data_IF_323055323665
#
_entry.id   IF_323055323665
#
_cell.length_a   1.000
_cell.length_b   1.000
_cell.length_c   1.000
_cell.angle_alpha   90.00
_cell.angle_beta   90.00
_cell.angle_gamma   90.00
#
_symmetry.space_group_name_H-M   'P 1'
#
loop_
_entity.id
_entity.type
_entity.pdbx_description
1 polymer ?
#
# COMPACT_ATOMS: atom_id res chain seq x y z
N UNK A 1 4.44 52.47 61.08
CA UNK A 1 5.81 51.84 59.76
C UNK A 1 5.21 50.53 59.84
N UNK A 2 5.88 50.37 58.20
CA UNK A 2 6.10 49.14 57.36
C UNK A 2 5.17 47.95 57.54
N UNK A 3 4.09 47.74 56.52
CA UNK A 3 4.43 47.08 55.09
C UNK A 3 5.15 45.61 55.36
N UNK A 4 4.03 45.04 55.00
CA UNK A 4 4.42 43.61 54.20
C UNK A 4 3.47 42.59 53.68
N UNK A 5 2.76 42.66 52.80
CA UNK A 5 2.40 41.96 51.56
C UNK A 5 1.59 40.43 51.92
N UNK A 6 0.34 40.07 52.33
CA UNK A 6 -0.52 39.32 52.08
C UNK A 6 -0.18 38.54 50.38
N UNK A 7 1.24 37.69 50.21
CA UNK A 7 1.30 37.50 48.39
C UNK A 7 0.75 36.01 48.75
N UNK A 8 -0.11 35.32 47.62
CA UNK A 8 -0.67 33.92 47.40
C UNK A 8 -0.10 32.71 48.05
N UNK A 9 -0.83 32.03 48.72
CA UNK A 9 -0.58 30.62 48.58
C UNK A 9 -1.70 30.17 48.25
N UNK A 10 -1.72 29.95 46.96
CA UNK A 10 -2.45 28.71 46.08
C UNK A 10 -1.46 27.85 45.56
N UNK A 11 -1.48 27.23 46.20
CA UNK A 11 -0.40 25.82 46.22
C UNK A 11 -0.73 24.34 46.29
N UNK A 12 -1.54 24.33 45.29
CA UNK A 12 -2.38 23.11 44.74
C UNK A 12 -1.20 22.15 45.23
N UNK A 13 -1.38 20.83 45.97
CA UNK A 13 -0.67 19.95 46.76
C UNK A 13 -0.41 18.58 45.67
N UNK A 14 0.71 18.93 44.56
CA UNK A 14 1.09 18.30 43.97
C UNK A 14 1.33 16.73 44.41
N UNK A 15 0.53 15.93 43.75
CA UNK A 15 0.63 14.45 44.15
C UNK A 15 1.55 13.45 43.63
N UNK A 16 1.96 12.83 44.69
CA UNK A 16 3.44 11.70 44.90
C UNK A 16 3.62 11.17 43.19
N UNK A 17 2.42 11.21 42.64
CA UNK A 17 2.23 10.18 41.06
C UNK A 17 2.74 11.38 40.13
N UNK A 18 2.20 12.28 40.20
CA UNK A 18 2.88 13.32 39.08
C UNK A 18 4.13 13.90 39.97
N UNK A 19 4.71 13.66 40.59
CA UNK A 19 5.82 13.94 41.00
C UNK A 19 6.76 12.97 40.99
N UNK A 20 6.39 11.77 40.34
CA UNK A 20 7.33 10.17 40.30
C UNK A 20 7.29 10.47 38.75
N UNK A 21 6.28 11.03 38.19
CA UNK A 21 6.15 10.47 36.03
C UNK A 21 7.21 12.19 35.58
N UNK A 22 6.89 13.26 36.51
CA UNK A 22 7.85 13.93 36.32
C UNK A 22 9.21 13.67 36.21
N UNK A 23 9.78 13.45 37.53
CA UNK A 23 11.17 13.06 37.79
C UNK A 23 11.75 11.85 36.40
N UNK A 24 10.72 10.73 36.29
CA UNK A 24 10.84 9.88 35.60
C UNK A 24 11.04 10.41 34.24
N UNK A 25 10.25 11.46 33.69
CA UNK A 25 10.51 11.92 32.52
C UNK A 25 11.35 12.49 32.23
N UNK A 26 12.06 13.53 33.42
CA UNK A 26 13.46 14.42 33.39
C UNK A 26 14.87 13.75 33.24
N UNK A 27 14.56 11.80 33.75
CA UNK A 27 16.04 11.32 33.38
C UNK A 27 16.09 10.76 32.26
N UNK A 28 15.29 10.40 31.15
CA UNK A 28 14.70 10.71 29.90
C UNK A 28 14.45 11.43 28.67
N UNK A 29 14.41 12.75 29.08
CA UNK A 29 14.15 13.53 27.72
C UNK A 29 15.07 13.84 27.26
N UNK A 30 16.40 13.54 27.58
CA UNK A 30 17.48 14.00 26.64
C UNK A 30 18.65 13.09 26.53
N UNK A 31 18.16 11.54 26.35
CA UNK A 31 19.15 10.60 26.40
C UNK A 31 18.28 9.55 25.31
N UNK A 32 19.19 8.55 24.63
CA UNK A 32 19.03 7.17 24.34
C UNK A 32 19.05 7.05 25.08
N UNK A 33 17.56 6.10 25.31
CA UNK A 33 16.91 5.32 26.56
C UNK A 33 17.47 3.68 25.91
N UNK A 34 18.16 3.02 26.97
CA UNK A 34 18.32 1.42 26.53
C UNK A 34 16.96 0.99 26.68
N UNK A 35 16.45 -0.33 25.70
CA UNK A 35 15.27 -0.85 26.04
C UNK A 35 14.78 -1.14 27.24
N UNK A 36 15.75 -2.17 27.72
CA UNK A 36 15.45 -2.64 29.21
C UNK A 36 15.05 -1.18 30.15
N UNK A 37 15.73 -0.14 29.98
CA UNK A 37 15.12 1.26 31.18
C UNK A 37 13.47 1.40 30.00
N UNK A 38 13.43 1.37 28.83
CA UNK A 38 12.19 1.59 28.29
C UNK A 38 11.10 0.75 28.83
N UNK A 39 11.35 -0.80 28.83
CA UNK A 39 10.47 -1.68 29.62
C UNK A 39 9.96 -1.30 30.92
N UNK A 40 11.21 -1.17 31.62
CA UNK A 40 10.98 -0.74 33.14
C UNK A 40 10.04 0.70 33.66
N UNK A 41 10.17 1.26 32.35
CA UNK A 41 9.60 2.33 32.81
C UNK A 41 8.05 2.30 32.74
N UNK A 42 7.83 1.39 31.27
CA UNK A 42 6.58 0.96 30.72
C UNK A 42 5.69 0.52 32.06
N UNK A 43 6.67 -0.74 32.71
CA UNK A 43 5.96 -1.38 33.86
C UNK A 43 5.48 -0.88 35.26
N UNK A 44 6.56 0.06 34.98
CA UNK A 44 6.31 1.28 36.40
C UNK A 44 5.11 2.04 36.27
N UNK A 45 4.79 2.61 34.82
CA UNK A 45 3.69 3.49 34.55
C UNK A 45 2.52 2.03 34.51
N UNK A 46 2.29 1.08 33.88
CA UNK A 46 1.82 -0.04 33.76
C UNK A 46 0.81 0.19 35.04
N UNK A 47 1.90 -0.41 36.15
CA UNK A 47 1.44 -0.67 37.44
C UNK A 47 0.67 -0.12 38.37
N UNK A 48 1.20 1.57 37.87
CA UNK A 48 0.55 2.77 38.53
C UNK A 48 -0.84 2.68 38.04
N UNK A 49 -1.39 2.59 36.77
CA UNK A 49 -2.55 2.83 35.85
C UNK A 49 -3.66 1.72 36.40
N UNK A 50 -3.14 0.48 36.56
CA UNK A 50 -3.82 -0.77 36.91
C UNK A 50 -4.46 -0.36 38.32
N UNK A 51 -4.29 0.76 38.91
CA UNK A 51 -4.71 0.65 40.68
C UNK A 51 -6.44 0.47 40.75
N UNK A 52 -7.20 0.57 41.62
CA UNK A 52 -8.42 0.51 41.56
C UNK A 52 -9.37 1.94 41.60
N UNK A 53 -10.56 1.91 40.69
CA UNK A 53 -10.85 2.85 40.13
C UNK A 53 -11.49 3.96 41.03
N UNK A 54 -11.18 3.64 42.45
CA UNK A 54 -11.21 4.75 43.27
C UNK A 54 -11.00 6.06 43.61
N UNK A 55 -10.01 5.68 42.65
CA UNK A 55 -9.02 6.90 41.94
C UNK A 55 -9.55 7.71 40.50
N UNK A 56 -10.17 7.09 39.97
CA UNK A 56 -10.29 7.53 38.81
C UNK A 56 -11.13 8.85 38.48
N UNK A 57 -11.45 9.58 39.69
CA UNK A 57 -12.21 11.00 40.03
C UNK A 57 -11.41 11.79 40.72
N UNK A 58 -10.12 11.39 40.62
CA UNK A 58 -8.98 12.35 41.28
C UNK A 58 -8.33 13.47 39.87
N UNK A 59 -8.08 14.51 40.38
CA UNK A 59 -7.92 15.61 39.62
C UNK A 59 -6.18 14.66 39.10
N UNK A 60 -5.72 13.98 40.28
CA UNK A 60 -4.49 13.64 39.21
C UNK A 60 -4.41 12.72 38.40
N UNK A 61 -5.53 11.91 37.85
CA UNK A 61 -5.39 11.72 36.49
C UNK A 61 -5.48 12.39 35.69
N UNK A 62 -6.28 13.24 35.46
CA UNK A 62 -5.92 14.44 34.83
C UNK A 62 -5.05 15.41 34.46
N UNK A 63 -4.44 15.79 35.51
CA UNK A 63 -3.05 16.48 36.09
C UNK A 63 -1.36 14.96 35.37
N UNK A 64 -1.58 14.35 35.45
CA UNK A 64 -0.73 13.42 34.86
C UNK A 64 -1.02 13.43 33.08
N UNK A 65 -2.14 12.87 32.75
CA UNK A 65 -2.68 13.12 31.75
C UNK A 65 -1.89 14.52 30.75
N UNK A 66 -2.47 15.79 31.25
CA UNK A 66 -2.22 16.99 31.15
C UNK A 66 -0.37 17.08 31.24
N UNK A 67 0.11 16.41 31.85
CA UNK A 67 1.83 16.55 31.97
C UNK A 67 2.34 15.86 30.88
N UNK A 68 1.66 14.93 30.67
CA UNK A 68 2.43 13.29 28.99
C UNK A 68 2.09 14.59 27.87
N UNK A 69 0.70 15.25 28.09
CA UNK A 69 0.29 15.78 26.91
C UNK A 69 1.25 17.03 26.49
N UNK A 70 1.57 17.41 27.93
CA UNK A 70 2.41 18.93 27.56
C UNK A 70 4.42 18.45 27.22
N UNK A 71 4.62 17.19 27.32
CA UNK A 71 5.49 16.42 27.50
C UNK A 71 5.50 16.36 25.62
N UNK A 72 4.57 15.69 24.76
CA UNK A 72 3.86 15.72 23.45
C UNK A 72 4.30 17.35 22.40
N UNK A 73 4.91 18.41 23.34
CA UNK A 73 4.63 19.75 22.52
C UNK A 73 6.30 19.52 22.90
N UNK A 74 6.84 19.06 23.78
CA UNK A 74 8.59 19.58 23.86
C UNK A 74 9.42 19.09 22.65
N UNK A 75 9.82 19.46 21.91
CA UNK A 75 10.42 19.49 20.38
C UNK A 75 11.64 18.74 20.83
N UNK A 76 12.38 18.61 22.32
CA UNK A 76 13.63 17.66 22.65
C UNK A 76 13.46 16.39 23.07
N UNK A 77 12.17 16.45 23.21
CA UNK A 77 12.54 14.83 23.73
C UNK A 77 12.39 13.97 22.67
N UNK A 78 13.18 12.49 23.20
CA UNK A 78 13.61 11.73 22.24
C UNK A 78 12.34 11.13 21.69
N UNK A 79 12.61 10.83 20.35
CA UNK A 79 11.78 10.27 19.46
C UNK A 79 11.05 8.67 20.32
N UNK A 80 11.95 7.67 20.88
CA UNK A 80 11.71 6.85 21.36
C UNK A 80 10.79 6.86 22.82
N UNK A 81 11.11 7.83 23.52
CA UNK A 81 10.24 8.33 24.96
C UNK A 81 8.98 9.02 24.09
N UNK A 82 8.85 9.83 22.80
CA UNK A 82 7.90 10.47 22.30
C UNK A 82 6.71 9.10 22.33
N UNK A 83 7.33 8.40 20.95
CA UNK A 83 6.43 7.35 21.06
C UNK A 83 5.88 6.27 22.42
N UNK A 84 7.04 6.05 23.31
CA UNK A 84 6.40 5.47 24.64
C UNK A 84 5.05 6.54 25.11
N UNK A 85 5.47 7.49 25.28
CA UNK A 85 4.11 8.52 26.06
C UNK A 85 2.88 8.29 25.06
N UNK A 86 3.13 8.11 23.65
CA UNK A 86 1.84 8.21 22.95
C UNK A 86 1.18 6.70 22.84
N UNK A 87 2.04 5.74 23.35
CA UNK A 87 1.07 4.37 23.51
C UNK A 87 1.01 4.30 24.52
N UNK A 88 1.30 5.04 25.42
CA UNK A 88 0.50 5.33 27.38
C UNK A 88 -0.67 5.99 26.75
N UNK A 89 -0.61 6.96 26.61
CA UNK A 89 -2.07 7.65 26.29
C UNK A 89 -2.78 6.87 25.57
N UNK A 90 -2.65 6.15 24.51
CA UNK A 90 -3.02 5.93 23.99
C UNK A 90 -4.26 4.35 24.99
N UNK A 91 -3.19 3.64 25.62
CA UNK A 91 -3.88 2.85 26.58
C UNK A 91 -4.74 2.95 27.48
N UNK A 92 -5.02 4.64 27.87
CA UNK A 92 -5.56 5.14 28.81
C UNK A 92 -7.33 5.22 28.52
N UNK A 93 -8.05 4.34 29.16
CA UNK A 93 -9.58 4.50 28.69
C UNK A 93 -10.35 6.04 29.30
N UNK A 94 -9.58 6.34 30.39
CA UNK A 94 -10.39 7.72 30.97
C UNK A 94 -9.58 8.88 29.41
N UNK A 95 -8.82 8.68 29.13
CA UNK A 95 -8.40 9.51 27.99
C UNK A 95 -9.29 9.61 26.64
N UNK A 96 -10.03 8.56 26.54
CA UNK A 96 -10.79 8.51 25.86
C UNK A 96 -12.12 9.36 25.98
N UNK A 97 -12.38 9.26 27.11
CA UNK A 97 -14.12 10.39 27.46
C UNK A 97 -13.67 11.96 27.46
N UNK A 98 -12.02 12.00 27.67
CA UNK A 98 -12.14 13.53 27.32
C UNK A 98 -11.33 13.86 26.14
N UNK A 99 -10.57 13.01 25.27
CA UNK A 99 -10.37 12.95 23.90
C UNK A 99 -11.53 13.30 23.18
N UNK A 100 -12.49 12.09 23.56
CA UNK A 100 -13.87 12.30 22.06
C UNK A 100 -14.44 13.06 22.40
N UNK A 101 -14.54 14.09 23.47
CA UNK A 101 -15.70 15.29 23.55
C UNK A 101 -14.87 16.21 23.34
N UNK A 102 -13.69 16.38 23.44
CA UNK A 102 -13.00 17.60 23.50
C UNK A 102 -12.00 17.53 21.63
N UNK A 103 -12.67 17.58 20.72
CA UNK A 103 -12.01 18.08 19.64
C UNK A 103 -11.37 19.23 20.20
N UNK A 104 -11.31 19.95 20.27
CA UNK A 104 -9.98 21.37 20.15
C UNK A 104 -8.66 21.00 21.02
N UNK A 105 -9.11 20.38 22.01
CA UNK A 105 -7.49 19.94 22.62
C UNK A 105 -6.83 18.62 21.85
N UNK A 106 -7.55 17.95 20.92
CA UNK A 106 -7.23 17.18 20.29
C UNK A 106 -6.34 18.22 19.07
N UNK A 107 -7.27 18.80 18.66
CA UNK A 107 -6.81 19.84 17.12
C UNK A 107 -5.21 20.52 17.47
N UNK A 108 -5.21 20.65 19.19
CA UNK A 108 -4.39 21.80 19.76
C UNK A 108 -3.32 20.76 19.70
N UNK A 109 -2.96 19.80 20.35
CA UNK A 109 -2.11 18.45 20.24
C UNK A 109 -1.38 18.37 18.75
N UNK A 110 -2.46 18.32 17.72
CA UNK A 110 -1.79 17.62 16.20
C UNK A 110 -1.79 19.08 15.18
N UNK A 111 -2.06 20.26 15.88
CA UNK A 111 -1.83 21.77 15.21
C UNK A 111 -0.19 22.14 16.07
N UNK A 112 0.00 21.93 16.89
CA UNK A 112 1.73 22.09 17.68
C UNK A 112 2.55 21.77 17.90
N UNK A 113 2.20 20.01 17.19
CA UNK A 113 3.33 19.00 17.28
C UNK A 113 4.42 19.85 15.85
N UNK A 114 5.82 19.87 16.67
CA UNK A 114 6.84 20.08 15.42
C UNK A 114 7.81 18.93 14.64
N UNK A 115 6.76 17.87 14.97
CA UNK A 115 7.49 16.55 14.73
C UNK A 115 6.43 15.79 13.68
N UNK A 116 7.27 14.77 13.15
CA UNK A 116 6.88 14.22 11.90
C UNK A 116 5.63 13.74 11.94
N UNK A 117 4.63 14.10 10.85
CA UNK A 117 3.37 13.30 10.43
C UNK A 117 3.02 11.81 11.16
N UNK A 118 4.20 11.19 10.54
CA UNK A 118 4.36 9.65 10.56
C UNK A 118 4.05 9.42 12.59
N UNK A 119 4.21 10.02 13.42
CA UNK A 119 4.23 9.62 14.96
C UNK A 119 2.85 10.20 15.39
N UNK A 120 2.41 11.44 14.42
CA UNK A 120 1.00 11.46 14.57
C UNK A 120 0.06 10.84 14.23
N UNK A 121 0.15 10.32 13.50
CA UNK A 121 -0.71 8.84 13.28
C UNK A 121 -0.69 7.63 13.33
N UNK A 122 1.00 7.18 13.93
CA UNK A 122 0.73 6.15 14.88
C UNK A 122 0.02 6.43 16.05
N UNK A 123 -0.09 7.97 16.70
CA UNK A 123 -0.70 7.77 17.73
C UNK A 123 -2.51 7.51 17.41
N UNK A 124 -2.66 8.15 16.09
CA UNK A 124 -4.11 7.83 16.05
C UNK A 124 -4.75 6.45 16.02
N UNK A 125 -3.46 5.46 15.33
CA UNK A 125 -3.67 4.44 15.06
C UNK A 125 -3.97 3.87 16.57
N UNK A 126 -2.86 3.93 17.27
CA UNK A 126 -2.95 3.16 18.90
C UNK A 126 -3.96 3.73 19.70
N UNK A 127 -4.74 5.06 19.22
CA UNK A 127 -6.02 5.82 19.82
C UNK A 127 -6.97 4.59 19.47
N UNK A 128 -6.92 3.69 18.59
CA UNK A 128 -7.99 3.15 17.60
C UNK A 128 -8.00 2.05 18.46
N UNK A 129 -6.77 1.64 17.78
CA UNK A 129 -6.06 0.38 18.27
C UNK A 129 -7.20 -0.25 20.00
N UNK A 130 -6.76 0.74 21.14
CA UNK A 130 -7.24 0.97 22.21
C UNK A 130 -8.27 1.52 22.63
N UNK A 131 -9.31 1.88 21.65
CA UNK A 131 -10.60 2.40 22.04
C UNK A 131 -11.65 1.16 22.62
N UNK A 132 -12.19 1.42 23.12
CA UNK A 132 -13.01 0.02 23.83
C UNK A 132 -14.62 0.41 22.89
N UNK A 133 -14.56 -0.64 22.26
CA UNK A 133 -15.76 -0.91 21.23
C UNK A 133 -17.70 -0.19 21.27
N UNK A 134 -17.71 -0.15 22.88
CA UNK A 134 -18.98 0.46 23.19
C UNK A 134 -19.07 2.20 22.97
N UNK A 135 -17.47 2.67 22.97
CA UNK A 135 -17.07 4.15 22.83
C UNK A 135 -16.86 4.49 21.37
N UNK A 136 -16.62 3.64 20.58
CA UNK A 136 -16.57 3.65 19.24
C UNK A 136 -17.91 3.72 18.59
N UNK A 137 -19.02 3.17 19.15
CA UNK A 137 -20.18 3.09 19.00
C UNK A 137 -20.94 4.84 19.46
N UNK A 138 -20.70 5.07 20.41
CA UNK A 138 -21.19 6.39 20.93
C UNK A 138 -20.65 8.28 20.57
N UNK A 139 -19.19 7.95 20.54
CA UNK A 139 -18.83 9.00 20.28
C UNK A 139 -17.32 8.87 19.22
N UNK A 140 -16.93 7.54 19.17
CA UNK A 140 -15.81 7.13 18.38
C UNK A 140 -16.31 7.31 16.67
N UNK A 141 -17.29 7.67 16.33
CA UNK A 141 -17.77 7.90 14.87
C UNK A 141 -17.16 9.00 14.51
N UNK A 142 -17.96 10.31 15.45
CA UNK A 142 -17.83 11.96 14.87
C UNK A 142 -15.96 11.90 15.15
N UNK A 143 -15.06 11.40 16.06
CA UNK A 143 -14.25 11.53 16.08
C UNK A 143 -13.38 11.33 15.21
N UNK A 144 -13.52 9.91 14.53
CA UNK A 144 -13.15 9.19 13.28
C UNK A 144 -13.72 10.49 12.01
N UNK A 145 -15.02 10.60 12.03
CA UNK A 145 -15.14 11.34 11.25
C UNK A 145 -14.40 12.68 10.79
N UNK A 146 -14.43 13.27 12.57
CA UNK A 146 -13.19 14.12 12.37
C UNK A 146 -11.95 14.50 12.00
N UNK A 147 -11.43 12.88 12.41
CA UNK A 147 -9.91 12.70 11.71
C UNK A 147 -9.69 12.45 10.75
N UNK A 148 -10.61 11.97 10.03
CA UNK A 148 -10.42 11.79 8.63
C UNK A 148 -10.64 13.05 7.67
N UNK A 149 -11.44 13.74 8.15
CA UNK A 149 -11.75 14.91 7.19
C UNK A 149 -11.04 16.10 7.57
N UNK A 150 -10.40 16.86 8.81
CA UNK A 150 -9.45 17.20 9.43
C UNK A 150 -8.64 16.98 8.90
N UNK A 151 -7.81 15.67 9.01
CA UNK A 151 -6.27 15.33 9.33
C UNK A 151 -6.16 14.81 7.85
N UNK A 152 -7.07 13.46 7.56
CA UNK A 152 -6.43 12.57 6.66
C UNK A 152 -6.04 13.28 5.12
N UNK A 153 -7.37 14.04 4.94
CA UNK A 153 -7.09 14.64 3.78
C UNK A 153 -5.54 15.34 3.46
N UNK A 154 -5.64 15.76 4.48
CA UNK A 154 -4.52 17.19 4.35
C UNK A 154 -2.95 16.28 4.32
N UNK A 155 -2.45 15.16 5.09
CA UNK A 155 -1.79 14.75 5.07
C UNK A 155 -1.54 13.25 4.78
N UNK A 156 -2.23 12.66 3.51
CA UNK A 156 -2.32 11.88 2.49
C UNK A 156 -1.31 11.89 1.39
N UNK A 157 -0.79 13.27 1.45
CA UNK A 157 0.18 13.36 0.32
C UNK A 157 1.51 13.43 0.97
N UNK A 158 1.64 13.73 2.01
CA UNK A 158 3.04 13.23 2.88
C UNK A 158 3.71 12.29 3.72
N UNK A 159 4.88 11.46 3.85
CA UNK A 159 5.35 11.34 2.90
C UNK A 159 5.23 10.92 0.98
N UNK A 160 5.16 11.71 0.00
CA UNK A 160 5.08 11.33 -0.81
C UNK A 160 5.77 9.31 -1.23
N UNK A 161 4.81 8.62 -2.38
CA UNK A 161 5.87 7.32 -2.34
C UNK A 161 5.99 6.22 -1.26
N UNK A 162 5.51 6.67 0.56
CA UNK A 162 6.32 6.23 1.60
C UNK A 162 4.73 5.18 1.84
N UNK A 163 5.33 3.55 1.86
CA UNK A 163 4.24 2.82 1.60
C UNK A 163 4.06 2.11 3.05
N UNK A 164 5.18 3.06 4.12
CA UNK A 164 5.17 2.72 5.73
C UNK A 164 3.83 3.72 6.18
N UNK A 165 4.24 4.54 5.67
CA UNK A 165 2.85 5.76 5.87
C UNK A 165 1.53 5.28 5.42
N UNK A 166 1.84 4.61 4.05
CA UNK A 166 0.54 4.63 3.08
C UNK A 166 -0.13 3.15 4.16
N UNK A 167 0.45 2.64 4.70
CA UNK A 167 0.15 1.40 5.50
C UNK A 167 -0.53 1.69 6.51
N UNK A 168 0.10 2.57 7.32
CA UNK A 168 -0.24 3.02 8.51
C UNK A 168 -1.65 3.50 8.57
N UNK A 169 -1.75 4.67 7.52
CA UNK A 169 -3.19 5.11 7.26
C UNK A 169 -4.17 4.33 6.52
N UNK A 170 -3.56 3.06 5.93
CA UNK A 170 -4.65 1.92 5.31
C UNK A 170 -5.24 1.36 6.04
N UNK A 171 -4.52 0.99 7.84
CA UNK A 171 -4.94 0.15 8.83
C UNK A 171 -6.10 0.92 9.44
N UNK A 172 -5.70 2.18 9.55
CA UNK A 172 -6.51 3.02 10.74
C UNK A 172 -8.31 3.07 9.36
N UNK A 173 -7.80 3.23 8.12
CA UNK A 173 -9.28 3.40 7.01
C UNK A 173 -10.02 1.86 7.16
N UNK A 174 -9.05 0.69 7.48
CA UNK A 174 -9.77 -0.71 7.54
C UNK A 174 -10.44 -1.03 8.90
N UNK A 175 -9.93 -0.38 9.65
CA UNK A 175 -10.29 -0.55 11.54
C UNK A 175 -11.58 0.26 11.43
N UNK A 176 -11.63 1.66 10.69
CA UNK A 176 -12.90 2.10 10.24
C UNK A 176 -14.29 1.03 10.23
N UNK A 177 -13.92 0.99 8.67
CA UNK A 177 -15.11 0.14 8.12
C UNK A 177 -15.06 -1.44 8.88
N UNK A 178 -14.53 -1.89 9.67
CA UNK A 178 -14.54 -3.15 10.20
C UNK A 178 -15.76 -2.37 11.35
N UNK A 179 -15.38 -1.33 12.25
CA UNK A 179 -15.93 -1.15 13.30
C UNK A 179 -17.65 -0.54 13.12
N UNK A 180 -17.49 0.23 11.92
CA UNK A 180 -18.86 0.97 12.09
C UNK A 180 -19.63 0.10 10.45
N UNK A 181 -18.98 -0.81 9.83
CA UNK A 181 -19.87 -1.09 8.82
C UNK A 181 -20.56 -2.67 9.02
N UNK A 182 -19.64 -3.28 9.64
CA UNK A 182 -19.90 -4.48 9.91
C UNK A 182 -20.11 -4.88 11.31
N UNK A 183 -19.77 -4.41 12.86
CA UNK A 183 -19.99 -4.24 13.65
C UNK A 183 -21.55 -3.08 14.23
N UNK A 184 -21.54 -1.83 12.93
CA UNK A 184 -22.89 -1.17 13.43
C UNK A 184 -24.36 -1.26 12.44
N UNK A 185 -25.04 -0.93 12.81
CA UNK A 185 -26.12 -1.28 11.74
C UNK A 185 -26.10 0.01 10.85
N UNK A 186 -24.50 0.95 10.87
CA UNK A 186 -24.88 2.07 10.09
C UNK A 186 -24.26 1.81 8.78
N UNK A 187 -24.91 1.93 7.51
CA UNK A 187 -23.74 2.09 6.23
C UNK A 187 -22.98 3.14 6.14
N UNK A 188 -21.77 3.01 6.52
CA UNK A 188 -21.20 4.09 6.90
C UNK A 188 -20.06 4.18 5.79
N UNK A 189 -19.64 4.83 4.59
CA UNK A 189 -18.69 5.21 3.94
C UNK A 189 -17.49 5.46 4.67
N UNK A 190 -16.59 4.99 4.21
CA UNK A 190 -15.11 5.22 4.62
C UNK A 190 -14.79 6.96 4.38
N UNK A 191 -15.02 6.95 3.29
CA UNK A 191 -15.08 8.81 2.89
C UNK A 191 -16.29 9.30 2.87
N UNK A 192 -16.27 10.58 3.00
CA UNK A 192 -17.62 11.51 2.97
C UNK A 192 -18.05 12.04 1.54
N UNK A 193 -16.72 11.98 0.56
CA UNK A 193 -16.77 12.79 -0.69
C UNK A 193 -16.14 11.78 -1.28
N UNK A 194 -16.42 11.52 -3.20
CA UNK A 194 -15.77 11.13 -3.91
C UNK A 194 -14.14 11.39 -3.89
N UNK A 195 -13.76 13.11 -3.79
CA UNK A 195 -12.56 13.70 -4.38
C UNK A 195 -11.43 12.93 -3.17
N UNK A 196 -12.03 12.53 -2.43
CA UNK A 196 -11.18 12.02 -1.23
C UNK A 196 -10.84 10.70 -1.39
N UNK A 197 -11.95 9.81 -1.71
CA UNK A 197 -11.55 8.55 -2.27
C UNK A 197 -10.89 8.39 -3.42
N UNK A 198 -10.93 9.17 -4.47
CA UNK A 198 -10.47 8.93 -5.33
C UNK A 198 -8.65 9.60 -5.12
N UNK A 199 -8.52 10.33 -4.48
CA UNK A 199 -7.02 10.77 -3.99
C UNK A 199 -6.31 9.77 -3.06
N UNK A 200 -7.49 8.80 -2.43
CA UNK A 200 -6.57 7.87 -1.66
C UNK A 200 -6.10 7.02 -2.91
N UNK A 201 -7.08 6.27 -3.63
CA UNK A 201 -7.15 5.67 -4.39
C UNK A 201 -5.84 5.97 -5.52
N UNK A 202 -5.62 6.63 -6.00
CA UNK A 202 -4.30 7.78 -6.70
C UNK A 202 -3.11 7.83 -5.94
N UNK A 203 -3.26 8.07 -4.89
CA UNK A 203 -1.85 7.70 -4.00
C UNK A 203 -1.45 6.43 -3.86
N UNK A 204 -2.12 5.59 -3.32
CA UNK A 204 -1.97 3.85 -3.51
C UNK A 204 -1.07 3.88 -4.75
N UNK A 205 -1.61 3.84 -6.15
CA UNK A 205 -1.15 3.87 -7.14
C UNK A 205 0.30 4.13 -7.26
N UNK A 206 0.29 5.69 -7.21
CA UNK A 206 1.32 6.33 -7.46
C UNK A 206 2.52 5.49 -5.95
N UNK A 207 2.24 5.38 -4.83
CA UNK A 207 3.11 4.81 -3.99
C UNK A 207 3.63 3.53 -5.25
N UNK A 208 2.60 2.33 -5.19
CA UNK A 208 2.88 1.18 -5.80
C UNK A 208 3.75 1.04 -7.19
N UNK A 209 3.74 2.36 -7.64
CA UNK A 209 4.70 2.78 -9.10
C UNK A 209 6.00 2.97 -8.88
N UNK A 210 6.11 3.48 -7.90
CA UNK A 210 7.40 3.65 -7.39
C UNK A 210 7.74 3.20 -5.85
N UNK A 211 7.06 2.43 -5.09
CA UNK A 211 7.86 1.71 -3.90
C UNK A 211 9.11 0.95 -4.39
N UNK A 212 10.54 1.41 -3.71
CA UNK A 212 11.52 0.42 -3.76
C UNK A 212 11.34 -0.67 -2.84
N UNK A 213 10.85 -2.12 -3.07
CA UNK A 213 10.94 -3.47 -2.28
C UNK A 213 12.20 -3.61 -1.20
N UNK A 214 12.26 -3.94 0.00
CA UNK A 214 13.27 -3.96 0.85
C UNK A 214 13.50 -5.30 0.37
N UNK A 215 14.84 -5.68 -0.53
CA UNK A 215 15.27 -7.03 -0.62
C UNK A 215 16.56 -7.34 0.14
N UNK A 216 16.95 -6.83 0.78
CA UNK A 216 17.66 -7.40 2.04
C UNK A 216 17.42 -7.38 3.69
N UNK A 217 17.68 -8.19 4.59
CA UNK A 217 17.65 -9.64 4.24
C UNK A 217 16.00 -10.03 4.39
N UNK A 218 15.85 -11.49 3.65
CA UNK A 218 14.01 -11.90 3.74
C UNK A 218 13.25 -11.12 4.99
N UNK A 219 13.32 -10.47 5.88
CA UNK A 219 12.48 -9.92 7.06
C UNK A 219 12.31 -8.70 6.26
N UNK A 220 12.38 -8.03 5.78
CA UNK A 220 12.51 -7.16 5.45
C UNK A 220 11.06 -7.01 3.93
N UNK A 221 11.68 -7.90 3.42
CA UNK A 221 10.48 -8.06 1.97
C UNK A 221 9.25 -9.09 2.65
N UNK A 222 9.05 -9.81 4.27
CA UNK A 222 8.03 -10.27 4.45
C UNK A 222 7.08 -9.51 5.09
N UNK A 223 8.04 -8.46 5.52
CA UNK A 223 7.31 -6.66 6.04
C UNK A 223 6.40 -5.85 5.06
N UNK A 224 7.04 -6.05 3.76
CA UNK A 224 6.46 -4.78 2.99
C UNK A 224 5.33 -5.77 2.00
N UNK A 225 5.38 -6.84 2.11
CA UNK A 225 4.13 -7.70 1.93
C UNK A 225 3.18 -7.86 2.73
N UNK A 226 3.51 -7.65 3.97
CA UNK A 226 1.75 -7.28 5.09
C UNK A 226 1.87 -6.24 5.02
N UNK A 227 2.47 -4.73 4.62
CA UNK A 227 1.76 -3.67 4.42
C UNK A 227 1.31 -3.72 3.08
N UNK A 228 1.55 -3.97 1.91
CA UNK A 228 0.61 -4.27 0.87
C UNK A 228 -0.41 -4.84 0.88
N UNK A 229 -0.43 -5.90 1.72
CA UNK A 229 -1.78 -7.03 1.55
C UNK A 229 -2.24 -5.89 2.51
N UNK A 230 -2.60 -5.07 3.62
CA UNK A 230 -3.32 -3.92 4.43
C UNK A 230 -3.76 -3.00 3.77
N UNK A 231 -2.96 -2.49 2.76
CA UNK A 231 -3.38 -1.83 1.00
C UNK A 231 -4.38 -2.02 0.36
N UNK A 232 -3.78 -3.56 0.08
CA UNK A 232 -5.05 -3.99 -0.68
C UNK A 232 -6.17 -3.92 -0.09
N UNK A 233 -6.48 -4.55 0.60
CA UNK A 233 -7.51 -4.68 1.99
C UNK A 233 -8.29 -3.30 2.17
N UNK A 234 -7.86 -2.28 1.71
CA UNK A 234 -8.07 -0.98 2.34
C UNK A 234 -8.53 -0.34 1.13
N UNK A 235 -8.28 -0.23 -0.43
CA UNK A 235 -8.08 0.26 -1.33
C UNK A 235 -9.37 -0.63 -2.26
N UNK A 236 -9.53 -1.88 -2.16
CA UNK A 236 -10.38 -2.74 -2.38
C UNK A 236 -12.01 -2.52 -2.07
N UNK A 237 -11.69 -2.07 -0.45
CA UNK A 237 -13.24 -1.64 -0.11
C UNK A 237 -13.27 -0.15 -0.43
N UNK A 238 -12.79 1.15 -0.98
CA UNK A 238 -12.56 1.89 -1.22
C UNK A 238 -13.25 2.10 -2.70
N UNK A 239 -12.52 0.96 -3.06
CA UNK A 239 -13.65 0.86 -5.03
C UNK A 239 -14.66 0.21 -4.76
N UNK A 240 -15.01 -0.62 -3.48
CA UNK A 240 -16.58 -1.15 -3.52
C UNK A 240 -17.58 0.26 -3.28
N UNK A 241 -16.81 1.27 -2.54
CA UNK A 241 -17.78 2.38 -1.79
C UNK A 241 -18.06 3.33 -3.15
N UNK A 242 -18.97 3.24 -3.86
CA UNK A 242 -18.82 4.41 -4.07
C UNK A 242 -19.80 5.89 -2.90
N UNK A 243 -19.47 6.34 -2.76
CA UNK A 243 -19.64 7.62 -1.63
C UNK A 243 -20.49 8.26 -2.60
N UNK A 244 -21.60 9.00 -2.19
CA UNK A 244 -22.96 9.20 -2.85
C UNK A 244 -22.37 10.58 -3.70
N UNK A 245 -22.31 11.08 -4.86
CA UNK A 245 -22.20 11.83 -5.64
C UNK A 245 -24.10 12.54 -5.53
N UNK A 246 -23.84 13.49 -5.14
CA UNK A 246 -25.22 14.52 -4.60
C UNK A 246 -26.43 13.42 -5.76
N UNK A 247 -27.36 12.63 -4.79
CA UNK A 247 -28.41 11.71 -4.78
C UNK A 247 -28.74 10.88 -6.41
N UNK A 248 -28.20 9.81 -6.38
CA UNK A 248 -29.28 8.64 -6.27
C UNK A 248 -28.66 7.57 -6.87
N UNK A 249 -28.91 6.51 -5.98
CA UNK A 249 -29.37 4.98 -6.59
C UNK A 249 -28.82 3.61 -5.57
N UNK A 250 -29.41 3.34 -4.51
CA UNK A 250 -29.74 2.02 -4.10
C UNK A 250 -29.72 1.18 -5.44
N UNK A 251 -28.96 -0.18 -4.85
CA UNK A 251 -28.98 -1.31 -5.84
C UNK A 251 -27.86 -1.70 -6.64
N UNK A 252 -26.48 -1.87 -6.11
CA UNK A 252 -26.07 -3.67 -6.76
C UNK A 252 -24.66 -3.65 -6.39
N UNK A 253 -24.11 -4.57 -5.62
CA UNK A 253 -22.79 -5.54 -5.07
C UNK A 253 -21.75 -5.76 -5.83
N UNK A 254 -22.56 -5.34 -7.26
CA UNK A 254 -21.50 -6.37 -8.05
C UNK A 254 -21.30 -5.35 -9.23
N UNK A 255 -21.49 -4.13 -8.99
CA UNK A 255 -21.11 -2.80 -10.03
C UNK A 255 -19.95 -1.92 -10.40
N UNK A 256 -18.92 -2.03 -10.96
CA UNK A 256 -18.19 -1.59 -11.15
C UNK A 256 -18.18 0.17 -11.05
N UNK A 257 -17.45 0.82 -9.27
CA UNK A 257 -17.66 1.93 -9.20
C UNK A 257 -17.16 3.32 -9.86
N UNK A 258 -17.57 4.19 -10.08
CA UNK A 258 -16.70 5.32 -10.69
C UNK A 258 -15.48 5.19 -10.67
N UNK A 259 -14.54 5.34 -9.31
CA UNK A 259 -14.28 5.30 -8.29
C UNK A 259 -12.90 4.28 -8.99
N UNK A 260 -13.42 3.66 -8.72
CA UNK A 260 -12.46 1.80 -9.91
C UNK A 260 -12.13 2.08 -11.03
N UNK A 261 -13.13 2.52 -12.15
CA UNK A 261 -12.69 3.17 -13.68
C UNK A 261 -11.86 3.65 -13.52
N UNK A 262 -11.96 5.19 -12.42
CA UNK A 262 -10.89 6.33 -13.18
C UNK A 262 -9.64 6.10 -12.07
N UNK A 263 -9.19 5.12 -11.38
CA UNK A 263 -8.18 4.79 -10.75
C UNK A 263 -7.18 4.04 -12.24
N UNK A 264 -8.16 2.98 -12.62
CA UNK A 264 -7.41 2.13 -13.22
C UNK A 264 -7.06 2.71 -14.52
N UNK A 265 -7.93 3.91 -14.86
CA UNK A 265 -7.16 4.76 -16.34
C UNK A 265 -6.64 5.61 -15.83
N UNK A 266 -6.22 6.12 -14.41
CA UNK A 266 -5.05 6.37 -13.99
C UNK A 266 -4.27 5.63 -13.92
N UNK A 267 -4.30 4.55 -13.72
CA UNK A 267 -2.98 3.48 -13.74
C UNK A 267 -2.50 2.90 -15.05
N UNK A 268 -3.30 3.10 -15.88
CA UNK A 268 -2.66 2.79 -17.70
C UNK A 268 -1.94 4.32 -18.11
N UNK A 269 -2.73 5.33 -17.59
CA UNK A 269 -2.39 6.69 -17.88
C UNK A 269 -0.42 6.57 -17.30
N UNK A 270 -0.81 6.60 -16.44
CA UNK A 270 0.93 6.78 -15.88
C UNK A 270 1.66 5.57 -16.31
N UNK A 271 1.21 4.53 -16.47
CA UNK A 271 2.38 3.01 -16.59
C UNK A 271 2.87 3.38 -18.18
N UNK A 272 1.74 4.05 -19.28
CA UNK A 272 2.33 4.24 -20.33
C UNK A 272 2.78 5.88 -20.34
N UNK A 273 3.43 6.64 -19.53
CA UNK A 273 4.24 7.66 -18.92
C UNK A 273 5.43 7.05 -18.64
N UNK A 274 5.68 6.08 -18.58
CA UNK A 274 6.99 5.79 -17.89
C UNK A 274 8.09 5.36 -18.97
N UNK A 275 8.94 6.50 -18.79
CA UNK A 275 10.16 6.42 -20.43
C UNK A 275 11.28 5.91 -19.94
N UNK A 276 11.02 4.86 -21.35
CA UNK A 276 12.65 3.67 -21.90
C UNK A 276 13.36 4.69 -22.76
N UNK A 277 15.01 5.30 -22.62
CA UNK A 277 16.10 3.98 -21.90
C UNK A 277 16.93 4.45 -20.61
N UNK A 278 16.66 4.99 -20.08
CA UNK A 278 17.80 6.20 -18.82
C UNK A 278 16.41 6.06 -17.50
N UNK A 279 15.02 6.09 -17.67
CA UNK A 279 14.86 6.43 -15.99
C UNK A 279 13.85 6.02 -16.12
N UNK A 280 13.72 5.47 -14.80
CA UNK A 280 12.43 4.65 -13.72
C UNK A 280 11.35 3.40 -14.51
N UNK A 281 12.35 2.30 -13.80
CA UNK A 281 11.91 1.04 -13.92
C UNK A 281 10.56 1.32 -13.03
N UNK A 282 9.36 0.53 -13.23
CA UNK A 282 8.38 0.67 -12.56
C UNK A 282 8.63 -0.68 -11.88
N UNK A 283 7.81 -0.26 -10.22
CA UNK A 283 8.06 -1.02 -9.10
C UNK A 283 7.20 -2.19 -9.18
N UNK A 284 7.98 -3.36 -9.11
CA UNK A 284 6.68 -4.78 -8.91
C UNK A 284 5.94 -4.83 -7.63
N UNK A 285 5.71 -4.07 -6.70
CA UNK A 285 4.75 -3.67 -6.01
C UNK A 285 3.49 -3.38 -6.67
N UNK A 286 3.26 -2.87 -8.09
CA UNK A 286 2.71 -2.66 -8.97
C UNK A 286 1.62 -3.55 -9.29
N UNK A 287 2.16 -4.97 -9.27
CA UNK A 287 1.64 -6.44 -9.61
C UNK A 287 0.84 -6.67 -8.92
N UNK A 288 0.58 -6.33 -7.29
CA UNK A 288 -0.13 -6.72 -6.64
C UNK A 288 -1.68 -5.67 -6.68
N UNK A 289 -1.72 -4.78 -7.05
CA UNK A 289 -3.01 -4.00 -7.57
C UNK A 289 -3.65 -4.92 -8.90
N UNK A 290 -3.49 -5.56 -9.63
CA UNK A 290 -3.54 -6.35 -10.38
C UNK A 290 -4.92 -7.14 -10.31
N UNK A 291 -4.50 -8.04 -9.15
CA UNK A 291 -5.28 -8.85 -8.38
C UNK A 291 -7.22 -8.29 -8.02
N UNK A 292 -6.95 -6.63 -8.06
CA UNK A 292 -8.28 -6.20 -7.62
C UNK A 292 -9.36 -5.83 -9.12
N UNK A 293 -8.10 -5.80 -9.98
CA UNK A 293 -8.62 -4.70 -11.48
C UNK A 293 -9.44 -6.04 -12.26
N UNK A 294 -11.03 -6.06 -12.26
CA UNK A 294 -11.98 -6.94 -13.24
C UNK A 294 -11.35 -6.48 -14.56
N UNK A 295 -11.07 -7.65 -15.20
CA UNK A 295 -10.67 -7.58 -16.84
C UNK A 295 -11.75 -7.01 -17.07
N UNK A 296 -13.07 -6.85 -16.84
CA UNK A 296 -13.79 -5.72 -18.11
C UNK A 296 -13.87 -4.55 -17.83
N UNK A 297 -13.59 -4.39 -16.91
CA UNK A 297 -13.24 -2.87 -16.36
C UNK A 297 -11.92 -2.44 -16.96
N UNK A 298 -11.16 -3.12 -16.92
CA UNK A 298 -9.75 -2.83 -17.83
C UNK A 298 -9.68 -2.74 -19.02
N UNK A 299 -11.03 -3.82 -19.46
CA UNK A 299 -11.18 -3.24 -21.56
C UNK A 299 -11.97 -2.56 -21.68
N UNK A 300 -13.05 -2.07 -20.67
CA UNK A 300 -13.75 -0.89 -21.46
C UNK A 300 -13.18 0.64 -21.41
N UNK A 301 -12.02 0.55 -20.42
CA UNK A 301 -11.01 1.84 -19.68
C UNK A 301 -10.06 1.63 -20.95
N UNK A 302 -9.21 0.54 -21.28
CA UNK A 302 -8.55 0.81 -22.48
C UNK A 302 -8.60 1.12 -23.73
N UNK A 303 -10.06 0.59 -24.05
CA UNK A 303 -10.93 0.97 -25.23
C UNK A 303 -11.09 2.49 -25.06
N UNK A 304 -12.00 3.24 -24.23
CA UNK A 304 -12.06 4.36 -23.67
C UNK A 304 -11.23 5.08 -23.91
N UNK A 305 -9.76 5.00 -22.83
CA UNK A 305 -8.32 6.20 -23.74
C UNK A 305 -7.94 5.86 -25.22
N UNK A 306 -8.48 4.72 -25.52
CA UNK A 306 -7.75 5.13 -26.92
C UNK A 306 -9.26 5.90 -27.89
N UNK A 307 -10.08 4.84 -27.92
CA UNK A 307 -11.04 6.23 -28.45
C UNK A 307 -10.94 7.82 -28.46
N UNK A 308 -10.64 8.12 -26.92
CA UNK A 308 -10.36 9.74 -27.03
C UNK A 308 -8.85 10.27 -26.97
N UNK A 309 -8.01 9.19 -27.77
CA UNK A 309 -6.38 9.48 -27.95
C UNK A 309 -5.81 9.78 -26.89
N UNK A 310 -6.01 9.16 -26.03
CA UNK A 310 -5.27 9.15 -24.34
C UNK A 310 -4.12 8.56 -24.65
N UNK A 311 -4.52 6.79 -25.28
CA UNK A 311 -3.97 5.73 -25.61
C UNK A 311 -3.73 5.68 -26.68
N UNK A 312 -2.54 5.58 -27.26
CA UNK A 312 -1.92 5.16 -28.62
C UNK A 312 -1.19 3.72 -28.89
N UNK A 313 -0.78 3.21 -29.66
CA UNK A 313 -0.11 2.19 -30.23
C UNK A 313 1.30 2.01 -29.43
N UNK A 314 1.98 3.31 -29.69
CA UNK A 314 3.37 3.29 -28.69
C UNK A 314 3.44 3.33 -27.04
N UNK A 315 2.27 3.78 -26.60
CA UNK A 315 1.78 4.15 -25.26
C UNK A 315 1.61 2.90 -24.65
N UNK A 316 0.71 2.24 -25.41
CA UNK A 316 0.14 0.76 -24.59
C UNK A 316 1.63 0.17 -25.19
N UNK A 317 2.49 0.02 -26.35
CA UNK A 317 3.68 -0.62 -25.98
C UNK A 317 4.58 -0.38 -25.08
N UNK A 318 4.37 0.83 -24.41
CA UNK A 318 5.26 0.90 -23.23
C UNK A 318 4.57 0.08 -21.97
N UNK A 319 3.02 0.47 -21.66
CA UNK A 319 2.93 -0.54 -21.08
C UNK A 319 3.01 -2.03 -21.03
N UNK A 320 2.47 -2.62 -22.14
CA UNK A 320 3.01 -4.32 -22.28
C UNK A 320 4.31 -4.59 -21.97
N UNK A 321 5.71 -3.83 -22.43
CA UNK A 321 7.27 -3.96 -22.24
C UNK A 321 7.39 -3.90 -20.56
N UNK A 322 6.77 -2.70 -19.94
CA UNK A 322 7.14 -2.48 -18.31
C UNK A 322 6.32 -3.89 -17.95
N UNK A 323 5.26 -4.31 -17.95
CA UNK A 323 4.63 -5.44 -17.44
C UNK A 323 5.38 -6.66 -17.82
N UNK A 324 6.06 -6.82 -19.46
CA UNK A 324 6.83 -8.28 -19.37
C UNK A 324 8.03 -8.02 -18.72
N UNK A 325 8.35 -6.54 -18.42
CA UNK A 325 9.94 -6.88 -17.34
C UNK A 325 9.45 -6.91 -16.31
N UNK A 326 8.64 -6.75 -15.54
CA UNK A 326 8.44 -7.31 -14.01
C UNK A 326 7.93 -9.02 -13.56
N UNK A 327 8.36 -9.11 -15.01
CA UNK A 327 8.65 -11.40 -14.87
C UNK A 327 9.72 -11.69 -13.84
N UNK A 328 10.43 -10.62 -13.43
CA UNK A 328 11.54 -10.68 -12.31
C UNK A 328 11.08 -10.13 -11.06
N UNK A 329 9.61 -9.66 -10.72
CA UNK A 329 9.40 -9.54 -9.59
C UNK A 329 9.80 -10.79 -8.58
N UNK A 330 9.50 -10.32 -7.12
CA UNK A 330 9.69 -11.86 -6.01
C UNK A 330 8.15 -12.19 -6.23
N UNK A 331 8.49 -13.91 -6.27
CA UNK A 331 7.80 -15.07 -6.48
C UNK A 331 6.22 -14.94 -5.91
N UNK A 332 5.63 -14.13 -4.31
CA UNK A 332 4.81 -13.82 -4.12
C UNK A 332 4.06 -12.43 -4.70
N UNK A 333 4.67 -11.70 -5.36
CA UNK A 333 4.05 -10.64 -6.45
C UNK A 333 3.64 -10.89 -7.84
N UNK A 334 4.46 -12.08 -8.34
CA UNK A 334 4.48 -12.41 -9.33
C UNK A 334 3.06 -13.27 -9.33
N UNK A 335 3.23 -13.71 -8.37
CA UNK A 335 1.65 -14.76 -8.27
C UNK A 335 0.57 -14.12 -8.13
N UNK A 336 0.42 -12.78 -7.32
CA UNK A 336 -0.76 -12.22 -7.34
C UNK A 336 -1.31 -11.49 -8.31
N UNK A 337 -0.59 -11.53 -9.85
CA UNK A 337 -1.40 -10.92 -10.67
C UNK A 337 -1.44 -12.53 -11.70
N UNK A 338 -2.12 -12.77 -12.34
CA UNK A 338 -2.84 -13.75 -13.55
C UNK A 338 -1.88 -13.00 -14.99
N UNK A 339 -0.54 -13.69 -14.49
CA UNK A 339 0.44 -12.85 -15.23
C UNK A 339 0.20 -12.97 -16.77
N UNK A 340 0.02 -14.32 -17.13
CA UNK A 340 -0.47 -14.60 -18.70
C UNK A 340 -1.58 -13.79 -19.29
N UNK A 341 -2.83 -13.81 -17.91
CA UNK A 341 -3.70 -13.52 -18.61
C UNK A 341 -4.07 -11.77 -19.35
N UNK A 342 -3.67 -11.33 -17.98
CA UNK A 342 -2.54 -9.80 -18.59
C UNK A 342 -2.03 -9.48 -19.78
N UNK A 343 -1.25 -10.07 -19.89
CA UNK A 343 -0.14 -10.28 -21.08
C UNK A 343 -1.09 -10.52 -22.69
N UNK A 344 -1.35 -11.32 -22.60
CA UNK A 344 -2.20 -12.09 -23.80
C UNK A 344 -3.04 -11.06 -23.98
N UNK A 345 -4.35 -10.53 -22.75
CA UNK A 345 -5.25 -9.92 -22.75
C UNK A 345 -4.95 -8.21 -23.43
N UNK A 346 -3.61 -7.54 -23.10
CA UNK A 346 -2.66 -6.38 -23.41
C UNK A 346 -2.72 -6.74 -25.04
N UNK A 347 -1.72 -7.66 -25.52
CA UNK A 347 -1.82 -8.36 -26.62
C UNK A 347 -2.91 -8.12 -27.80
N UNK A 348 -3.98 -9.00 -27.22
CA UNK A 348 -5.42 -9.00 -27.58
C UNK A 348 -5.76 -7.52 -28.24
N UNK A 349 -5.50 -6.55 -27.16
CA UNK A 349 -5.89 -4.98 -26.74
C UNK A 349 -5.37 -5.05 -28.30
N UNK A 350 -4.44 -5.03 -28.65
CA UNK A 350 -3.22 -4.18 -30.05
C UNK A 350 -3.97 -4.32 -31.10
N UNK A 351 -4.43 -5.63 -30.95
CA UNK A 351 -5.28 -6.33 -32.24
C UNK A 351 -6.81 -5.70 -32.28
N UNK A 352 -7.28 -5.98 -31.44
CA UNK A 352 -8.22 -5.01 -31.35
C UNK A 352 -7.87 -3.44 -32.29
N UNK A 353 -7.50 -2.91 -31.38
CA UNK A 353 -6.86 -1.75 -32.07
C UNK A 353 -6.37 -1.45 -33.25
N UNK A 354 -6.09 -2.56 -33.87
CA UNK A 354 -5.06 -2.78 -35.53
C UNK A 354 -3.85 -1.96 -35.04
N UNK A 355 -2.85 -2.27 -34.31
CA UNK A 355 -2.06 -1.51 -33.47
C UNK A 355 -0.76 -2.41 -34.37
N UNK A 356 -0.99 -3.33 -35.24
CA UNK A 356 -0.11 -4.70 -35.49
C UNK A 356 1.27 -4.26 -35.42
N UNK A 357 1.67 -3.21 -35.88
CA UNK A 357 3.03 -2.58 -36.39
C UNK A 357 3.44 -2.45 -34.88
N UNK A 358 3.17 -1.97 -34.02
CA UNK A 358 3.41 -2.03 -32.68
C UNK A 358 3.75 -2.91 -32.02
N UNK A 359 2.66 -4.15 -32.05
CA UNK A 359 2.68 -5.20 -31.10
C UNK A 359 3.87 -6.07 -31.90
N UNK A 360 3.63 -6.51 -32.92
CA UNK A 360 5.18 -6.66 -33.55
C UNK A 360 6.35 -6.13 -33.04
N UNK A 361 6.82 -4.77 -32.80
CA UNK A 361 7.63 -4.18 -32.38
C UNK A 361 8.22 -4.73 -30.72
N UNK A 362 6.79 -4.93 -29.95
CA UNK A 362 7.21 -5.18 -28.75
C UNK A 362 7.91 -6.79 -28.31
N UNK A 363 6.96 -7.39 -29.69
CA UNK A 363 8.00 -9.31 -29.77
C UNK A 363 8.60 -8.55 -30.20
N UNK A 364 9.67 -8.28 -30.82
CA UNK A 364 11.06 -8.33 -31.40
C UNK A 364 12.02 -8.02 -30.35
N UNK A 365 11.47 -6.83 -29.43
CA UNK A 365 12.17 -6.32 -28.55
C UNK A 365 12.07 -7.08 -27.26
N UNK A 366 11.37 -7.56 -27.03
CA UNK A 366 11.46 -8.91 -25.67
C UNK A 366 11.48 -9.79 -25.76
N UNK A 367 11.36 -10.80 -27.05
CA UNK A 367 11.42 -12.33 -26.52
C UNK A 367 12.84 -12.71 -26.76
N UNK A 368 14.18 -11.54 -26.92
CA UNK A 368 15.47 -12.65 -26.35
C UNK A 368 14.82 -12.31 -24.79
N UNK A 369 14.77 -11.54 -24.32
CA UNK A 369 14.44 -11.40 -22.74
C UNK A 369 13.97 -12.45 -22.03
N UNK A 370 12.60 -12.76 -22.85
CA UNK A 370 11.41 -13.69 -22.68
C UNK A 370 12.96 -15.27 -22.51
N UNK A 371 13.19 -15.53 -23.71
CA UNK A 371 13.93 -17.00 -23.60
C UNK A 371 15.12 -16.67 -22.34
N UNK A 372 16.05 -15.10 -22.21
CA UNK A 372 16.58 -15.21 -20.92
C UNK A 372 15.73 -15.83 -19.32
N UNK A 373 14.56 -15.96 -19.42
CA UNK A 373 13.29 -16.36 -18.44
C UNK A 373 13.30 -17.61 -18.28
N UNK A 374 13.55 -18.37 -19.46
CA UNK A 374 13.38 -19.97 -19.20
C UNK A 374 14.55 -20.66 -18.40
N UNK A 375 15.38 -19.86 -18.41
CA UNK A 375 16.83 -21.02 -17.08
C UNK A 375 16.11 -20.40 -15.65
N UNK A 376 15.04 -19.72 -15.06
CA UNK A 376 15.15 -19.83 -14.25
C UNK A 376 13.80 -20.35 -13.52
N UNK A 377 13.78 -21.02 -12.39
CA UNK A 377 12.57 -21.81 -11.89
C UNK A 377 11.59 -21.18 -11.78
N UNK A 378 11.91 -19.96 -11.20
CA UNK A 378 10.23 -18.89 -10.35
C UNK A 378 9.31 -18.15 -11.77
N UNK A 379 10.28 -18.49 -13.18
CA UNK A 379 9.45 -17.35 -13.80
C UNK A 379 9.30 -18.02 -15.52
N UNK A 380 10.05 -19.39 -15.42
CA UNK A 380 9.93 -19.74 -16.93
C UNK A 380 8.08 -19.98 -17.16
N UNK A 381 7.51 -20.73 -16.36
CA UNK A 381 6.04 -20.98 -16.74
C UNK A 381 5.54 -19.23 -17.28
N UNK A 382 5.46 -18.10 -16.54
CA UNK A 382 5.11 -17.14 -17.48
C UNK A 382 5.78 -16.84 -18.35
N UNK A 383 7.24 -17.00 -18.47
CA UNK A 383 7.59 -16.93 -19.56
C UNK A 383 7.42 -17.45 -21.08
N UNK A 384 7.73 -19.00 -20.85
CA UNK A 384 6.66 -19.74 -21.75
C UNK A 384 5.52 -19.64 -22.60
N UNK A 385 4.39 -19.13 -21.19
CA UNK A 385 3.32 -18.95 -21.80
C UNK A 385 2.71 -17.46 -22.61
N UNK A 386 4.35 -17.02 -22.42
CA UNK A 386 3.91 -15.93 -23.57
C UNK A 386 4.56 -15.80 -24.50
N UNK A 387 6.17 -16.26 -24.42
CA UNK A 387 6.48 -16.77 -25.98
C UNK A 387 5.13 -17.81 -26.71
N UNK A 388 4.65 -18.72 -26.43
CA UNK A 388 3.60 -19.35 -27.09
C UNK A 388 2.67 -18.56 -27.70
N UNK A 389 2.26 -17.03 -27.17
CA UNK A 389 1.43 -16.59 -27.46
C UNK A 389 2.14 -16.02 -29.23
N UNK A 390 3.29 -15.23 -28.46
CA UNK A 390 3.90 -14.81 -29.44
C UNK A 390 4.16 -15.34 -31.12
N UNK A 391 4.62 -16.32 -30.79
CA UNK A 391 5.11 -17.76 -31.79
C UNK A 391 3.28 -17.68 -32.59
N UNK A 392 2.17 -17.88 -31.93
CA UNK A 392 0.52 -17.92 -32.49
C UNK A 392 0.74 -16.43 -33.39
N UNK A 393 1.20 -15.51 -33.05
CA UNK A 393 0.57 -14.58 -33.30
C UNK A 393 1.53 -14.19 -34.64
N UNK A 394 2.59 -13.85 -34.33
CA UNK A 394 3.94 -13.22 -35.08
C UNK A 394 4.17 -14.66 -36.30
N UNK A 395 3.46 -14.27 -37.54
CA UNK A 395 3.48 -15.16 -38.89
C UNK A 395 5.05 -14.85 -39.48
N UNK A 396 5.51 -13.74 -39.22
CA UNK A 396 6.82 -13.29 -39.79
C UNK A 396 8.28 -14.29 -39.72
N UNK A 397 7.81 -15.62 -38.93
CA UNK A 397 8.79 -16.64 -38.31
C UNK A 397 9.99 -16.32 -37.69
N UNK A 398 10.21 -14.74 -37.85
CA UNK A 398 11.51 -14.10 -36.85
C UNK A 398 11.50 -14.33 -35.78
N UNK A 399 10.05 -14.28 -34.33
CA UNK A 399 9.93 -14.90 -33.70
C UNK A 399 10.72 -15.91 -33.38
N UNK A 400 10.21 -16.85 -34.21
CA UNK A 400 10.40 -18.48 -34.09
C UNK A 400 11.91 -19.04 -34.32
N UNK A 401 12.23 -18.53 -35.44
CA UNK A 401 13.81 -18.16 -35.13
C UNK A 401 14.83 -17.81 -34.32
N UNK A 402 14.28 -16.45 -33.16
CA UNK A 402 14.68 -16.43 -32.56
C UNK A 402 15.25 -17.04 -31.44
N UNK A 403 13.76 -17.93 -30.73
CA UNK A 403 14.25 -19.00 -29.94
C UNK A 403 14.46 -20.31 -30.65
N UNK A 404 14.81 -20.58 -31.85
CA UNK A 404 15.52 -22.11 -32.52
C UNK A 404 17.03 -21.58 -32.25
N UNK A 405 17.53 -20.36 -32.53
CA UNK A 405 18.85 -20.14 -32.02
C UNK A 405 19.40 -20.30 -31.02
N UNK A 406 18.61 -19.90 -30.11
CA UNK A 406 18.84 -19.96 -28.36
C UNK A 406 18.68 -21.34 -27.67
N UNK A 407 17.77 -22.28 -28.78
CA UNK A 407 17.46 -23.46 -28.03
C UNK A 407 18.61 -24.37 -27.77
N UNK A 408 19.32 -24.73 -28.35
CA UNK A 408 20.69 -25.65 -28.37
C UNK A 408 21.27 -25.33 -26.82
N UNK A 409 21.70 -24.55 -26.56
CA UNK A 409 22.01 -23.72 -24.84
C UNK A 409 20.91 -24.22 -24.47
N UNK A 410 19.67 -23.76 -24.49
CA UNK A 410 18.68 -24.24 -23.36
C UNK A 410 18.70 -25.66 -23.63
N UNK A 411 18.69 -26.66 -24.04
CA UNK A 411 18.86 -28.34 -24.07
C UNK A 411 20.00 -28.33 -23.41
N UNK A 412 20.90 -28.08 -23.99
CA UNK A 412 22.59 -28.15 -22.84
C UNK A 412 21.87 -28.36 -21.70
N UNK A 413 21.54 -27.04 -21.01
CA UNK A 413 21.45 -26.77 -19.49
C UNK A 413 19.81 -27.45 -18.84
N UNK A 414 19.47 -27.49 -19.82
CA UNK A 414 18.09 -28.48 -18.86
C UNK A 414 18.79 -29.76 -18.97
N UNK A 415 19.29 -30.46 -19.65
CA UNK A 415 19.77 -32.01 -19.22
C UNK A 415 20.72 -32.20 -18.07
N UNK A 416 21.43 -30.96 -17.60
CA UNK A 416 22.06 -31.03 -16.73
C UNK A 416 20.99 -30.53 -15.30
N UNK A 417 19.98 -30.00 -15.85
CA UNK A 417 18.99 -29.85 -14.46
C UNK A 417 18.16 -30.78 -13.97
N UNK A 418 17.33 -31.43 -15.33
CA UNK A 418 16.80 -32.63 -15.04
C UNK A 418 15.13 -31.87 -14.79
N UNK A 419 14.74 -30.74 -15.83
CA UNK A 419 13.32 -30.72 -15.42
C UNK A 419 12.50 -30.83 -16.53
N UNK A 420 12.12 -32.13 -16.70
CA UNK A 420 11.63 -32.77 -17.79
C UNK A 420 9.95 -31.93 -17.85
N UNK A 421 9.24 -31.20 -17.31
CA UNK A 421 8.25 -30.30 -17.72
C UNK A 421 8.58 -29.08 -18.44
N UNK A 422 9.80 -28.55 -18.30
CA UNK A 422 9.78 -27.48 -19.41
C UNK A 422 9.99 -27.89 -20.36
N UNK A 423 11.11 -29.15 -20.86
CA UNK A 423 11.50 -29.61 -21.76
C UNK A 423 10.29 -29.98 -22.82
N UNK A 424 8.97 -30.44 -21.98
CA UNK A 424 7.96 -30.45 -22.63
C UNK A 424 7.62 -29.40 -23.41
N UNK A 425 7.38 -28.18 -22.83
CA UNK A 425 6.67 -27.39 -23.00
C UNK A 425 7.50 -26.63 -24.18
N UNK A 426 8.90 -26.82 -24.12
CA UNK A 426 10.02 -26.30 -24.64
C UNK A 426 9.75 -26.79 -26.45
N UNK A 427 9.45 -28.27 -26.35
CA UNK A 427 8.78 -29.25 -27.44
C UNK A 427 7.87 -28.70 -27.72
N UNK A 428 6.69 -28.59 -26.75
CA UNK A 428 5.43 -28.13 -27.62
C UNK A 428 5.30 -26.85 -28.53
N UNK A 429 6.26 -25.53 -27.64
CA UNK A 429 6.56 -24.78 -28.47
C UNK A 429 7.03 -24.87 -30.18
N UNK A 430 7.95 -25.73 -30.19
CA UNK A 430 9.20 -26.08 -31.22
C UNK A 430 7.90 -26.57 -32.10
N UNK A 431 6.73 -27.35 -31.86
CA UNK A 431 6.28 -28.26 -32.93
C UNK A 431 5.11 -27.18 -33.42
N UNK A 432 4.70 -26.33 -32.22
CA UNK A 432 3.50 -24.88 -32.92
C UNK A 432 4.04 -24.37 -33.48
N UNK A 433 5.89 -24.24 -33.53
CA UNK A 433 6.52 -23.04 -34.41
C UNK A 433 6.69 -23.63 -35.94
N UNK A 434 6.80 -24.77 -35.95
CA UNK A 434 6.76 -25.75 -37.31
C UNK A 434 5.91 -25.72 -38.26
N UNK A 435 4.34 -26.05 -37.10
CA UNK A 435 3.07 -26.11 -37.48
C UNK A 435 2.56 -24.79 -38.28
N UNK A 436 3.17 -23.60 -37.75
CA UNK A 436 2.95 -22.28 -38.35
C UNK A 436 3.93 -22.02 -39.67
N UNK A 437 5.14 -22.46 -39.91
CA UNK A 437 6.09 -22.18 -40.39
C UNK A 437 6.47 -23.48 -41.33
N UNK A 438 5.57 -23.88 -41.90
CA UNK A 438 6.52 -25.58 -42.36
C UNK A 438 7.08 -25.59 -43.78
N UNK A 439 7.60 -24.55 -43.98
CA UNK A 439 8.55 -23.87 -44.84
C UNK A 439 9.51 -23.72 -44.14
N UNK A 440 9.67 -23.99 -42.91
CA UNK A 440 11.60 -23.92 -42.67
C UNK A 440 12.28 -24.78 -42.56
N UNK A 441 12.90 -25.22 -43.28
CA UNK A 441 13.94 -26.05 -43.65
C UNK A 441 15.16 -26.21 -42.97
N UNK A 442 14.96 -27.23 -41.77
CA UNK A 442 15.62 -27.44 -40.85
C UNK A 442 17.53 -28.23 -41.55
N UNK A 443 16.83 -28.45 -42.79
CA UNK A 443 18.47 -28.96 -43.45
C UNK A 443 19.48 -28.19 -43.30
N UNK A 444 19.58 -27.05 -43.28
CA UNK A 444 20.32 -25.63 -43.24
C UNK A 444 20.93 -25.42 -41.92
N UNK A 445 20.20 -25.68 -41.03
CA UNK A 445 20.55 -25.09 -40.00
C UNK A 445 21.15 -26.50 -38.93
N UNK A 446 22.30 -26.52 -38.21
CA UNK A 446 23.28 -27.31 -37.60
C UNK A 446 22.19 -26.96 -35.95
N UNK A 447 21.37 -28.34 -36.19
CA UNK A 447 20.55 -28.28 -34.30
C UNK A 447 21.13 -29.31 -33.69
#
# INVERSE_FOLDING_TARGET
MNKSSRISTLGESESLFLTTIKRISNEYEYREIPLEQMQMFNEKLHQLWMRPPQLDRSNDGYLVVEYLEKLLFDDKINDHFFILIINLLAKNQNLYHTLLNDHQRFKQLFNLSIRKPVYLMRYIELLYYYCPLNLIATVGLEFYRFVVNTYFVKYLHRPPYDIDWLAAFSILLYQFYENTTKNLPSSEFIFTNQKDAMNYSLHVIDTFLHHQLKIKPNKDLIYDLKLISIILKTINIVWKQDPPADKSSDDNQDRITHIQLRSIEYLFNEMSNAKSPDKKVLSSTILALFSLIQLDAADMTLKAMFFDDRLNGERLSIILKCLIELIDAPLPLIQSMPYETWITGLCSAFTTFQQHDYLIKVIDETTVFLIGHLFYSETYDNAIQILFWFVRYDKRMQTFRMILNRLPNLLEQLSTNHNDDLKTKIIELCHMGVAIHPEYDSSNEIV
#
